data_IF_675160256457
#
_entry.id   IF_675160256457
#
_cell.length_a   1.000
_cell.length_b   1.000
_cell.length_c   1.000
_cell.angle_alpha   90.00
_cell.angle_beta   90.00
_cell.angle_gamma   90.00
#
_symmetry.space_group_name_H-M   'P 1'
#
loop_
_entity.id
_entity.type
_entity.pdbx_description
1 polymer ?
#
# COMPACT_ATOMS: atom_id res chain seq x y z
N UNK A 1 19.74 -45.35 57.16
CA UNK A 1 18.63 -44.52 56.31
C UNK A 1 18.04 -42.81 56.13
N UNK A 2 19.39 -42.28 56.72
CA UNK A 2 19.27 -40.58 55.94
C UNK A 2 19.27 -40.30 54.49
N UNK A 3 20.33 -40.74 53.70
CA UNK A 3 20.79 -40.40 52.53
C UNK A 3 19.73 -40.65 51.54
N UNK A 4 18.80 -41.89 52.02
CA UNK A 4 17.82 -41.87 50.44
C UNK A 4 17.12 -40.80 50.96
N UNK A 5 16.16 -40.27 51.78
CA UNK A 5 15.71 -39.51 51.90
C UNK A 5 15.80 -38.07 51.24
N UNK A 6 16.81 -37.44 51.82
CA UNK A 6 17.99 -36.33 51.20
C UNK A 6 18.04 -36.52 49.99
N UNK A 7 18.18 -37.91 49.04
CA UNK A 7 18.42 -37.92 47.65
C UNK A 7 17.12 -37.70 46.86
N UNK A 8 15.89 -38.60 47.80
CA UNK A 8 14.56 -38.42 47.26
C UNK A 8 13.71 -36.79 47.39
N UNK A 9 14.24 -36.25 48.42
CA UNK A 9 14.16 -34.45 48.17
C UNK A 9 14.82 -33.65 47.41
N UNK A 10 15.69 -33.80 47.34
CA UNK A 10 16.40 -33.40 46.22
C UNK A 10 15.84 -33.48 44.38
N UNK A 11 15.90 -34.81 44.56
CA UNK A 11 15.28 -35.02 43.44
C UNK A 11 13.21 -34.69 43.11
N UNK A 12 12.56 -34.45 44.36
CA UNK A 12 11.48 -33.85 44.32
C UNK A 12 11.31 -32.13 44.08
N UNK A 13 12.27 -31.68 44.91
CA UNK A 13 12.79 -30.41 44.50
C UNK A 13 13.10 -30.14 42.66
N UNK A 14 14.35 -30.71 42.55
CA UNK A 14 14.62 -30.45 41.08
C UNK A 14 13.13 -30.69 40.09
N UNK A 15 12.53 -31.69 40.46
CA UNK A 15 11.43 -32.21 39.29
C UNK A 15 10.33 -31.28 40.04
N UNK A 16 10.43 -30.48 40.57
CA UNK A 16 9.08 -29.58 40.76
C UNK A 16 9.62 -28.36 39.82
N UNK A 17 11.23 -27.74 39.88
CA UNK A 17 11.34 -26.62 39.17
C UNK A 17 11.66 -27.08 37.99
N UNK A 18 11.57 -28.07 37.23
CA UNK A 18 11.73 -28.45 35.86
C UNK A 18 9.89 -28.41 35.48
N UNK A 19 8.75 -28.95 36.68
CA UNK A 19 7.73 -28.65 36.07
C UNK A 19 7.13 -27.57 36.21
N UNK A 20 7.89 -25.88 36.90
CA UNK A 20 7.78 -24.51 37.09
C UNK A 20 8.59 -23.98 35.94
N UNK A 21 9.51 -24.00 35.32
CA UNK A 21 10.38 -23.61 34.38
C UNK A 21 9.89 -23.72 33.49
N UNK A 22 9.10 -25.36 32.61
CA UNK A 22 8.41 -25.85 31.34
C UNK A 22 7.05 -25.15 31.66
N UNK A 23 6.38 -25.00 32.95
CA UNK A 23 5.17 -23.71 32.69
C UNK A 23 4.94 -22.17 32.50
N UNK A 24 6.57 -21.93 32.92
CA UNK A 24 6.80 -20.70 32.43
C UNK A 24 6.86 -20.55 31.04
N UNK A 25 7.74 -21.54 30.09
CA UNK A 25 7.71 -21.18 28.90
C UNK A 25 6.64 -21.86 28.38
N UNK A 26 5.97 -22.49 28.49
CA UNK A 26 4.91 -22.40 27.86
C UNK A 26 3.49 -21.58 27.93
N UNK A 27 3.61 -20.70 28.92
CA UNK A 27 2.70 -19.67 29.46
C UNK A 27 2.84 -18.55 28.29
N UNK A 28 4.36 -18.19 28.04
CA UNK A 28 5.03 -16.99 26.64
C UNK A 28 4.13 -17.46 25.22
N UNK A 29 4.28 -18.58 25.12
CA UNK A 29 4.20 -19.03 23.57
C UNK A 29 2.16 -19.22 23.84
N UNK A 30 1.70 -19.19 24.46
CA UNK A 30 0.12 -18.95 24.66
C UNK A 30 -0.47 -17.55 24.31
N UNK A 31 0.20 -16.63 24.75
CA UNK A 31 -0.27 -15.05 24.48
C UNK A 31 0.38 -14.13 22.87
N UNK A 32 0.88 -15.16 22.29
CA UNK A 32 1.51 -14.00 21.07
C UNK A 32 0.93 -15.15 19.42
N UNK A 33 -0.77 -15.71 20.02
CA UNK A 33 -1.73 -16.25 19.23
C UNK A 33 -2.21 -14.51 18.51
N UNK A 34 -1.76 -13.68 17.75
CA UNK A 34 -2.85 -13.13 17.11
C UNK A 34 -3.61 -13.85 16.49
N UNK A 35 -5.37 -13.99 16.62
CA UNK A 35 -6.11 -14.49 16.36
C UNK A 35 -5.90 -13.54 14.59
N UNK A 36 -5.91 -14.44 13.82
CA UNK A 36 -6.62 -14.18 12.21
C UNK A 36 -7.08 -14.90 12.67
N UNK A 37 -8.88 -13.80 13.10
CA UNK A 37 -9.89 -13.94 12.34
C UNK A 37 -10.03 -14.05 11.00
N UNK A 38 -9.69 -15.01 10.23
CA UNK A 38 -10.16 -15.15 8.90
C UNK A 38 -11.63 -14.99 9.02
N UNK A 39 -12.09 -14.08 9.03
CA UNK A 39 -13.70 -13.32 8.14
C UNK A 39 -13.48 -11.99 7.76
N UNK A 40 -12.06 -11.46 6.88
CA UNK A 40 -12.28 -10.24 6.59
C UNK A 40 -12.24 -10.83 5.05
N UNK A 41 -13.31 -10.26 4.19
CA UNK A 41 -13.57 -10.38 2.80
C UNK A 41 -12.49 -10.02 2.07
N UNK A 42 -11.24 -10.83 1.88
CA UNK A 42 -9.80 -10.06 1.41
C UNK A 42 -10.11 -9.03 0.65
N UNK A 43 -9.17 -7.69 1.55
CA UNK A 43 -9.91 -6.25 1.47
C UNK A 43 -9.42 -6.15 -0.22
N UNK A 44 -8.12 -6.70 -0.81
CA UNK A 44 -7.38 -6.38 -2.10
C UNK A 44 -7.23 -7.86 -3.03
N UNK A 45 -8.38 -8.54 -2.91
CA UNK A 45 -8.78 -9.51 -3.32
C UNK A 45 -8.59 -8.96 -5.45
N UNK A 46 -8.35 -9.86 -6.27
CA UNK A 46 -8.12 -9.43 -7.65
C UNK A 46 -7.81 -8.38 -7.48
N UNK A 47 -6.38 -7.52 -6.78
CA UNK A 47 -6.11 -6.13 -7.02
C UNK A 47 -5.71 -6.12 -8.36
N UNK A 48 -4.75 -7.03 -8.59
CA UNK A 48 -4.12 -6.40 -10.44
C UNK A 48 -5.24 -6.14 -11.11
N UNK A 49 -6.31 -7.08 -11.49
CA UNK A 49 -7.40 -6.71 -12.19
C UNK A 49 -8.64 -5.48 -11.90
N UNK A 50 -8.63 -5.41 -10.56
CA UNK A 50 -9.30 -3.99 -10.26
C UNK A 50 -8.65 -2.78 -10.46
N UNK A 51 -6.87 -3.30 -10.42
CA UNK A 51 -5.97 -1.73 -10.62
C UNK A 51 -5.92 -1.34 -11.82
N UNK A 52 -6.08 -2.23 -12.77
CA UNK A 52 -5.89 -2.34 -14.70
C UNK A 52 -7.63 -1.85 -15.15
N UNK A 53 -8.25 -1.89 -14.48
CA UNK A 53 -9.73 -1.92 -14.62
C UNK A 53 -10.24 -0.51 -14.59
N UNK A 54 -9.57 0.26 -13.39
CA UNK A 54 -9.64 1.24 -12.90
C UNK A 54 -9.00 2.20 -13.60
N UNK A 55 -7.66 1.88 -13.66
CA UNK A 55 -6.89 2.75 -14.47
C UNK A 55 -7.44 3.77 -16.06
N UNK A 56 -7.74 1.82 -17.01
CA UNK A 56 -8.48 1.85 -18.11
C UNK A 56 -9.57 2.44 -18.26
N UNK A 57 -10.95 2.28 -17.26
CA UNK A 57 -11.80 2.89 -17.47
C UNK A 57 -11.46 4.70 -17.12
N UNK A 58 -10.83 4.80 -15.82
CA UNK A 58 -10.51 6.55 -15.98
C UNK A 58 -9.98 7.13 -16.91
N UNK A 59 -8.71 6.14 -18.30
CA UNK A 59 -8.38 6.65 -19.54
C UNK A 59 -9.02 7.20 -20.21
N UNK A 60 -9.71 6.31 -20.24
CA UNK A 60 -11.00 6.45 -21.57
C UNK A 60 -11.62 7.41 -21.41
N UNK A 61 -12.34 7.55 -20.18
CA UNK A 61 -13.14 8.58 -19.79
C UNK A 61 -12.48 10.43 -19.79
N UNK A 62 -11.45 10.12 -19.34
CA UNK A 62 -10.11 11.47 -19.45
C UNK A 62 -9.87 11.30 -20.69
N UNK A 63 -10.24 10.54 -21.74
CA UNK A 63 -9.66 10.87 -23.32
C UNK A 63 -11.34 11.69 -23.83
N UNK A 64 -12.08 10.86 -23.68
CA UNK A 64 -13.49 11.66 -24.15
C UNK A 64 -13.57 13.11 -23.33
N UNK A 65 -13.48 13.45 -22.03
CA UNK A 65 -13.37 14.62 -21.73
C UNK A 65 -12.98 15.59 -22.39
N UNK A 66 -11.16 15.18 -22.74
CA UNK A 66 -10.28 16.13 -23.87
C UNK A 66 -10.98 16.19 -25.17
N UNK A 67 -11.94 15.13 -25.59
CA UNK A 67 -12.16 15.17 -26.92
C UNK A 67 -13.07 16.05 -27.54
N UNK A 68 -14.09 16.01 -25.90
CA UNK A 68 -15.22 16.81 -25.79
C UNK A 68 -14.79 18.60 -25.23
N UNK A 69 -13.81 18.70 -25.51
CA UNK A 69 -13.08 19.98 -25.00
C UNK A 69 -13.37 20.36 -23.79
N UNK A 70 -12.69 19.56 -22.58
CA UNK A 70 -12.91 19.83 -21.50
C UNK A 70 -11.31 20.33 -20.88
N UNK A 71 -11.14 21.40 -20.39
CA UNK A 71 -9.84 21.76 -20.25
C UNK A 71 -9.01 21.24 -19.04
N UNK A 72 -10.01 20.64 -18.27
CA UNK A 72 -9.51 20.26 -16.37
C UNK A 72 -9.03 19.21 -16.51
N UNK A 73 -9.35 18.32 -17.49
CA UNK A 73 -8.43 16.86 -17.34
C UNK A 73 -7.52 16.74 -18.40
N UNK A 74 -6.20 16.39 -18.28
CA UNK A 74 -5.02 15.98 -19.23
C UNK A 74 -4.36 15.07 -18.81
N UNK A 75 -3.65 14.52 -19.87
CA UNK A 75 -3.01 13.07 -19.80
C UNK A 75 -1.48 13.42 -20.27
N UNK A 76 -0.63 13.33 -19.31
CA UNK A 76 0.81 14.43 -19.30
C UNK A 76 1.47 13.12 -19.26
N UNK A 77 2.40 12.92 -20.16
CA UNK A 77 3.22 11.90 -20.72
C UNK A 77 4.19 11.50 -18.93
N UNK A 78 4.70 10.24 -18.60
CA UNK A 78 5.39 10.17 -17.36
C UNK A 78 6.83 10.66 -17.53
N UNK A 79 7.00 12.06 -16.71
CA UNK A 79 8.56 12.21 -17.10
C UNK A 79 9.69 11.58 -16.48
N UNK A 80 9.26 10.37 -16.13
CA UNK A 80 10.18 9.29 -15.92
C UNK A 80 10.75 8.05 -17.05
N UNK A 81 9.41 8.15 -17.98
CA UNK A 81 9.57 7.51 -19.20
C UNK A 81 10.50 8.23 -19.90
N UNK A 82 11.35 7.11 -20.57
CA UNK A 82 13.02 7.08 -20.99
C UNK A 82 12.67 7.37 -22.28
N UNK A 83 13.29 7.94 -23.33
CA UNK A 83 13.72 7.96 -24.35
C UNK A 83 11.78 8.77 -25.51
N UNK A 84 11.44 9.23 -24.24
CA UNK A 84 10.46 10.86 -24.79
C UNK A 84 10.58 11.33 -26.47
N UNK A 85 9.98 11.19 -27.27
CA UNK A 85 10.29 12.12 -28.25
C UNK A 85 9.61 13.03 -28.75
N UNK A 86 9.72 13.92 -29.24
CA UNK A 86 9.25 15.10 -29.42
C UNK A 86 8.06 14.47 -29.88
N UNK A 87 7.18 15.18 -29.48
CA UNK A 87 5.22 15.15 -29.99
C UNK A 87 5.01 15.61 -31.56
N UNK A 88 5.74 15.11 -32.28
CA UNK A 88 5.02 15.48 -33.36
C UNK A 88 4.25 14.36 -33.95
N UNK A 89 3.56 13.69 -33.16
CA UNK A 89 2.07 13.08 -33.43
C UNK A 89 2.33 11.95 -34.38
N UNK A 90 3.75 11.73 -34.08
CA UNK A 90 3.93 10.10 -35.25
C UNK A 90 3.85 8.85 -34.34
N UNK A 91 4.26 9.61 -33.06
CA UNK A 91 4.21 8.11 -31.71
C UNK A 91 3.16 8.26 -30.81
N UNK A 92 2.45 6.46 -30.59
CA UNK A 92 1.54 6.44 -29.84
C UNK A 92 1.98 5.68 -28.62
N UNK A 93 1.64 6.07 -27.54
CA UNK A 93 2.22 5.80 -25.99
C UNK A 93 1.36 4.72 -25.42
N UNK A 94 1.61 3.49 -24.55
CA UNK A 94 0.32 3.14 -24.22
C UNK A 94 -0.12 3.81 -22.97
N UNK A 95 -1.34 3.48 -22.44
CA UNK A 95 -1.81 4.02 -21.63
C UNK A 95 -1.58 4.46 -20.27
N UNK A 96 -0.25 3.19 -19.78
CA UNK A 96 0.24 3.10 -18.75
C UNK A 96 1.77 4.00 -18.52
N UNK A 97 1.72 4.59 -19.62
CA UNK A 97 3.39 5.78 -19.60
C UNK A 97 2.66 7.25 -19.61
N UNK A 98 0.81 7.19 -19.33
CA UNK A 98 0.56 8.63 -18.88
C UNK A 98 0.27 8.72 -17.27
N UNK A 99 0.07 9.83 -17.41
CA UNK A 99 -0.49 10.36 -15.61
C UNK A 99 -1.72 11.14 -16.16
N UNK A 100 -2.97 10.96 -15.96
CA UNK A 100 -4.30 11.14 -15.54
C UNK A 100 -4.10 12.03 -14.46
N UNK A 101 -4.78 13.50 -15.09
CA UNK A 101 -4.64 14.83 -14.25
C UNK A 101 -6.12 15.13 -14.34
N UNK A 102 -6.38 15.63 -13.28
CA UNK A 102 -7.89 16.39 -12.89
C UNK A 102 -7.64 17.95 -12.27
N UNK A 103 -7.32 18.83 -13.07
CA UNK A 103 -7.34 20.33 -12.16
C UNK A 103 -8.91 20.78 -11.49
N UNK A 104 -8.82 21.00 -10.32
CA UNK A 104 -9.46 21.12 -9.45
C UNK A 104 -9.53 22.61 -9.38
N UNK A 105 -8.61 23.25 -9.57
CA UNK A 105 -8.61 24.45 -9.03
C UNK A 105 -7.38 25.24 -10.27
N UNK A 106 -7.63 26.21 -11.34
CA UNK A 106 -6.12 26.94 -12.29
C UNK A 106 -5.86 27.81 -10.86
N UNK A 107 -4.69 27.35 -10.87
CA UNK A 107 -3.93 28.74 -9.96
C UNK A 107 -3.99 30.01 -10.94
N UNK A 108 -3.84 31.51 -10.21
CA UNK A 108 -3.37 32.51 -10.93
C UNK A 108 -1.93 32.99 -10.93
N UNK A 109 -0.73 31.81 -10.61
CA UNK A 109 0.61 32.25 -10.89
C UNK A 109 0.86 32.47 -12.63
N UNK A 110 2.02 32.99 -12.43
CA UNK A 110 2.14 33.27 -13.98
C UNK A 110 3.40 32.68 -14.49
N UNK A 111 4.07 31.67 -14.02
CA UNK A 111 5.13 30.47 -13.94
C UNK A 111 5.21 29.64 -13.85
N UNK A 112 5.77 28.58 -14.25
CA UNK A 112 6.22 27.29 -14.22
C UNK A 112 7.75 27.20 -13.46
N UNK A 113 7.72 26.33 -12.30
CA UNK A 113 8.70 26.24 -11.43
C UNK A 113 9.80 25.59 -12.38
N UNK A 114 11.02 26.57 -12.06
CA UNK A 114 12.27 26.02 -13.06
C UNK A 114 13.15 24.87 -12.12
N UNK A 115 14.10 23.57 -12.50
CA UNK A 115 14.33 22.65 -11.88
C UNK A 115 15.69 23.41 -10.89
N UNK A 116 15.98 24.70 -11.00
CA UNK A 116 16.69 25.50 -9.53
C UNK A 116 15.79 25.96 -8.88
N UNK A 117 14.34 25.97 -8.94
CA UNK A 117 13.22 27.50 -8.10
C UNK A 117 13.00 25.78 -7.03
N UNK A 118 12.54 26.96 -5.95
CA UNK A 118 11.95 25.83 -4.63
C UNK A 118 10.68 25.89 -4.48
N UNK A 119 10.06 25.03 -4.64
CA UNK A 119 8.35 25.06 -4.33
C UNK A 119 7.78 24.36 -2.55
N UNK A 120 6.85 24.63 -2.27
CA UNK A 120 5.99 24.25 -1.52
C UNK A 120 5.14 23.21 -1.82
N UNK A 121 5.11 22.17 -1.48
CA UNK A 121 4.00 21.49 -2.14
C UNK A 121 3.55 21.15 -1.12
N UNK A 122 1.84 20.12 -0.83
CA UNK A 122 1.58 19.60 -0.13
C UNK A 122 0.81 18.40 -0.74
N UNK A 123 0.94 17.24 -0.64
CA UNK A 123 0.59 15.97 -1.52
C UNK A 123 -0.26 14.84 -0.96
N UNK A 124 -1.18 14.35 -0.93
CA UNK A 124 -1.74 13.06 -0.23
C UNK A 124 -1.88 12.38 -1.63
N UNK A 125 -1.32 11.09 -0.91
CA UNK A 125 -1.43 9.39 -1.69
C UNK A 125 -2.81 8.97 -1.11
N UNK A 126 -3.56 8.15 -1.73
CA UNK A 126 -4.57 7.38 -1.64
C UNK A 126 -4.83 6.28 -2.80
N UNK A 127 -5.16 5.03 -1.98
CA UNK A 127 -5.90 3.85 -2.65
C UNK A 127 -6.62 4.01 -3.40
N UNK A 128 -6.90 3.49 -4.52
CA UNK A 128 -7.98 3.34 -5.37
C UNK A 128 -9.44 2.45 -4.77
N UNK A 129 -10.44 2.80 -4.52
CA UNK A 129 -11.38 2.44 -3.77
C UNK A 129 -11.43 1.00 -3.49
N UNK A 130 -11.50 0.60 -2.22
CA UNK A 130 -11.81 -0.78 -1.61
C UNK A 130 -12.86 -1.30 -0.72
N UNK A 131 -13.05 -2.48 -0.16
CA UNK A 131 -14.27 -2.73 1.10
C UNK A 131 -13.84 -1.91 1.77
N UNK A 132 -13.32 -2.15 2.53
CA UNK A 132 -13.64 -1.13 3.54
C UNK A 132 -12.73 0.35 3.72
N UNK A 133 -12.17 0.90 2.67
CA UNK A 133 -11.56 2.45 2.01
C UNK A 133 -12.87 2.88 1.16
N UNK A 134 -14.12 2.60 0.96
CA UNK A 134 -14.95 2.95 0.10
C UNK A 134 -14.49 4.38 -1.20
N UNK A 135 -14.43 5.63 -0.06
CA UNK A 135 -13.75 6.57 -0.47
C UNK A 135 -12.32 6.70 -1.93
N UNK A 136 -11.61 5.53 -1.44
CA UNK A 136 -10.07 5.84 -1.72
C UNK A 136 -9.82 6.76 -0.75
#
# INVERSE_FOLDING_TARGET
MQNNNKLRMQLHRFLFSVVLLFAAITSVGLLSSCSENEKDTDEFANWKSKNTKYWTDLYNITQQKIANGDTSWKLLLSYTYQSQEKRDGTKSYTPENYIIVHELEKGTGSGSPLYTDSVLVHYQGRLIPSPTYTAG
#
